data_IF_250445082384
#
_entry.id   IF_250445082384
#
_cell.length_a   1.000
_cell.length_b   1.000
_cell.length_c   1.000
_cell.angle_alpha   90.00
_cell.angle_beta   90.00
_cell.angle_gamma   90.00
#
_symmetry.space_group_name_H-M   'P 1'
#
loop_
_entity.id
_entity.type
_entity.pdbx_description
1 polymer ?
#
# COMPACT_ATOMS: atom_id res chain seq x y z
N UNK A 1 6.21 -11.61 25.42
CA UNK A 1 6.06 -10.49 24.45
C UNK A 1 6.89 -10.44 23.16
N UNK A 2 6.10 -10.41 22.01
CA UNK A 2 6.97 -10.14 20.99
C UNK A 2 7.62 -8.96 21.07
N UNK A 3 9.08 -8.33 20.61
CA UNK A 3 9.84 -7.32 21.03
C UNK A 3 9.87 -6.93 18.89
N UNK A 4 9.48 -5.95 18.74
CA UNK A 4 9.23 -5.33 17.20
C UNK A 4 10.01 -4.01 17.54
N UNK A 5 10.53 -3.41 18.26
CA UNK A 5 11.49 -1.89 18.54
C UNK A 5 12.69 -2.13 17.22
N UNK A 6 13.12 -2.71 17.45
CA UNK A 6 14.24 -2.90 16.01
C UNK A 6 13.70 -2.67 15.21
N UNK A 7 12.57 -3.69 14.70
CA UNK A 7 11.93 -3.60 13.11
C UNK A 7 11.00 -2.47 12.91
N UNK A 8 10.83 -1.34 14.18
CA UNK A 8 9.81 0.01 14.22
C UNK A 8 10.88 1.12 13.81
N UNK A 9 12.07 0.94 14.61
CA UNK A 9 13.74 1.79 14.51
C UNK A 9 13.67 1.80 12.98
N UNK A 10 14.16 0.75 12.55
CA UNK A 10 14.81 0.16 11.02
C UNK A 10 13.81 0.56 10.10
N UNK A 11 12.78 0.83 10.12
CA UNK A 11 11.47 1.42 9.18
C UNK A 11 11.31 0.13 8.11
N UNK A 12 11.34 -1.20 9.33
CA UNK A 12 10.89 -2.03 8.19
C UNK A 12 9.00 -2.49 8.48
N UNK A 13 8.65 -1.74 9.53
CA UNK A 13 7.15 -1.79 9.93
C UNK A 13 7.07 -0.34 9.68
N UNK A 14 5.79 -0.42 9.37
CA UNK A 14 5.37 1.01 8.69
C UNK A 14 3.90 1.32 9.29
N UNK A 15 3.74 1.81 10.54
CA UNK A 15 2.23 2.23 11.10
C UNK A 15 1.68 3.15 10.39
N UNK A 16 0.22 3.28 10.03
CA UNK A 16 -0.64 4.32 9.08
C UNK A 16 -1.61 4.36 9.96
N UNK A 17 -2.15 5.62 10.60
CA UNK A 17 -3.11 5.79 11.10
C UNK A 17 -4.10 5.96 10.08
N UNK A 18 -5.67 5.46 10.18
CA UNK A 18 -6.28 5.22 8.92
C UNK A 18 -7.18 6.47 9.14
N UNK A 19 -7.33 7.06 10.73
CA UNK A 19 -8.13 8.12 10.75
C UNK A 19 -7.17 9.53 10.47
N UNK A 20 -6.15 9.49 9.88
CA UNK A 20 -5.53 10.69 9.91
C UNK A 20 -5.99 11.35 8.40
N UNK A 21 -5.78 12.90 8.58
CA UNK A 21 -6.54 13.42 7.53
C UNK A 21 -5.50 12.83 5.92
N UNK A 22 -4.18 12.71 6.34
CA UNK A 22 -3.32 13.07 4.97
C UNK A 22 -2.60 11.15 4.86
N UNK A 23 -3.11 10.36 5.17
CA UNK A 23 -3.16 8.55 5.38
C UNK A 23 -3.52 8.68 3.58
N UNK A 24 -3.95 9.39 2.74
CA UNK A 24 -3.86 9.09 1.23
C UNK A 24 -2.52 9.29 0.60
N UNK A 25 -1.85 10.26 1.18
CA UNK A 25 -0.07 10.39 0.88
C UNK A 25 0.68 9.86 1.12
N UNK A 26 0.09 9.39 2.40
CA UNK A 26 1.06 8.24 3.26
C UNK A 26 0.80 6.61 2.57
N UNK A 27 0.40 6.44 2.16
CA UNK A 27 0.06 5.65 1.43
C UNK A 27 0.63 5.53 -0.11
N UNK A 28 0.62 6.79 -0.73
CA UNK A 28 0.90 7.03 -1.97
C UNK A 28 2.58 6.96 -1.69
N UNK A 29 2.70 7.53 -1.07
CA UNK A 29 4.74 7.28 -0.60
C UNK A 29 5.02 6.09 -0.85
N UNK A 30 4.54 4.94 0.36
CA UNK A 30 4.49 3.36 0.64
C UNK A 30 4.61 3.00 -0.87
N UNK A 31 3.53 3.45 -1.59
CA UNK A 31 3.45 2.46 -2.76
C UNK A 31 4.25 2.72 -3.98
N UNK A 32 4.53 3.93 -3.95
CA UNK A 32 5.62 4.37 -4.78
C UNK A 32 7.23 4.03 -4.49
N UNK A 33 7.49 3.53 -3.63
CA UNK A 33 8.62 2.98 -3.13
C UNK A 33 9.18 1.95 -4.08
N UNK A 34 10.81 1.64 -4.11
CA UNK A 34 11.20 0.56 -4.88
C UNK A 34 10.70 -0.76 -5.07
N UNK A 35 10.09 -1.09 -3.74
CA UNK A 35 9.04 -2.35 -3.14
C UNK A 35 8.24 -2.38 -3.21
N UNK A 36 7.46 -1.91 -4.07
CA UNK A 36 6.09 -1.56 -4.23
C UNK A 36 4.83 -3.11 -4.40
N UNK A 37 6.03 -4.01 -4.96
CA UNK A 37 5.51 -5.65 -5.26
C UNK A 37 5.34 -6.05 -3.88
N UNK A 38 6.27 -5.62 -2.78
CA UNK A 38 6.21 -6.36 -1.93
C UNK A 38 4.86 -5.47 -1.17
N UNK A 39 4.66 -4.39 -0.76
CA UNK A 39 3.72 -4.35 -0.19
C UNK A 39 2.20 -4.53 -0.80
N UNK A 40 2.44 -5.05 -1.79
CA UNK A 40 1.55 -5.36 -2.94
C UNK A 40 0.50 -6.45 -2.48
N UNK A 41 1.73 -7.67 -2.10
CA UNK A 41 1.78 -8.99 -1.95
C UNK A 41 1.46 -8.74 0.41
N UNK A 42 1.65 -7.91 0.63
CA UNK A 42 1.45 -7.66 1.84
C UNK A 42 -0.22 -7.05 2.14
N UNK A 43 -0.85 -6.24 1.10
CA UNK A 43 -1.98 -6.11 1.29
C UNK A 43 -2.62 -7.25 0.73
N UNK A 44 -1.98 -7.95 -0.30
CA UNK A 44 -3.03 -9.79 -0.97
C UNK A 44 -3.39 -10.40 0.45
N UNK A 45 -2.40 -10.09 1.27
CA UNK A 45 -2.31 -11.20 2.62
C UNK A 45 -3.19 -10.68 3.64
N UNK A 46 -3.64 -9.24 3.98
CA UNK A 46 -4.08 -8.57 4.66
C UNK A 46 -5.52 -8.58 4.09
N UNK A 47 -5.93 -8.19 2.84
CA UNK A 47 -7.09 -8.73 2.56
C UNK A 47 -8.29 -9.67 2.01
N UNK A 48 -6.93 -10.23 2.36
CA UNK A 48 -7.95 -12.54 2.47
C UNK A 48 -7.82 -13.00 3.60
N UNK A 49 -7.21 -12.04 4.57
CA UNK A 49 -7.23 -12.61 6.34
C UNK A 49 -8.65 -12.83 6.64
N UNK A 50 -9.39 -14.46 6.88
CA UNK A 50 -10.16 -14.28 7.46
C UNK A 50 -10.46 -13.94 9.28
N UNK A 51 -9.44 -13.45 9.49
CA UNK A 51 -9.60 -12.85 11.00
C UNK A 51 -10.41 -11.53 10.90
N UNK A 52 -9.68 -10.69 10.43
CA UNK A 52 -10.26 -9.21 10.03
C UNK A 52 -11.52 -9.09 9.53
N UNK A 53 -12.10 -9.81 8.44
CA UNK A 53 -13.66 -10.06 7.59
C UNK A 53 -14.70 -10.72 9.15
N UNK A 54 -14.05 -11.38 9.74
CA UNK A 54 -15.23 -11.93 11.07
C UNK A 54 -15.47 -10.89 11.91
N UNK A 55 -13.74 -10.28 12.52
CA UNK A 55 -14.08 -9.73 14.00
C UNK A 55 -13.93 -8.24 13.96
N UNK A 56 -13.70 -7.69 12.54
CA UNK A 56 -13.20 -6.43 12.76
C UNK A 56 -13.56 -5.95 11.28
N UNK A 57 -14.88 -6.38 10.85
CA UNK A 57 -15.53 -6.20 9.72
C UNK A 57 -15.54 -4.63 8.54
N UNK A 58 -16.14 -3.75 9.27
CA UNK A 58 -15.82 -2.02 9.67
C UNK A 58 -14.47 -1.41 9.54
N UNK A 59 -13.48 -1.82 10.01
CA UNK A 59 -12.65 -1.13 9.75
C UNK A 59 -11.84 -1.90 8.89
N UNK A 60 -11.74 -2.93 8.53
CA UNK A 60 -11.44 -4.57 7.30
C UNK A 60 -11.83 -3.29 5.75
N UNK A 61 -12.84 -3.15 5.90
CA UNK A 61 -13.86 -2.78 4.87
C UNK A 61 -12.63 -0.98 4.48
N UNK A 62 -13.11 -0.04 5.49
CA UNK A 62 -12.36 0.94 5.47
C UNK A 62 -10.98 1.22 4.62
N UNK A 63 -10.08 0.50 5.47
CA UNK A 63 -8.84 -0.03 4.95
C UNK A 63 -8.64 -0.51 3.51
N UNK A 64 -9.61 -1.03 3.43
CA UNK A 64 -9.28 -2.30 2.28
C UNK A 64 -9.33 -0.68 1.21
N UNK A 65 -10.50 -0.26 1.00
CA UNK A 65 -11.22 0.66 0.15
C UNK A 65 -9.80 1.72 0.04
N UNK A 66 -9.33 2.14 1.47
CA UNK A 66 -8.49 3.39 0.98
C UNK A 66 -7.08 2.66 0.57
N UNK A 67 -6.69 1.19 0.39
CA UNK A 67 -5.73 0.55 0.07
C UNK A 67 -5.85 0.98 -1.83
N UNK A 68 -6.93 0.16 -1.80
CA UNK A 68 -7.59 -0.03 -3.65
C UNK A 68 -7.34 1.29 -4.05
N UNK A 69 -7.83 2.35 -3.32
CA UNK A 69 -7.96 3.86 -3.96
C UNK A 69 -6.24 4.02 -4.32
N UNK A 70 -5.85 3.92 -3.55
CA UNK A 70 -4.26 4.57 -3.62
C UNK A 70 -3.35 3.28 -5.06
N UNK A 71 -3.73 1.94 -4.63
CA UNK A 71 -2.79 1.32 -5.71
C UNK A 71 -3.53 1.44 -6.76
N UNK A 72 -4.59 1.86 -7.27
CA UNK A 72 -5.17 2.27 -8.33
C UNK A 72 -4.39 3.32 -8.77
N UNK A 73 -4.13 4.69 -7.80
CA UNK A 73 -3.40 6.05 -8.43
C UNK A 73 -2.23 5.14 -9.01
N UNK A 74 -1.38 4.81 -8.05
CA UNK A 74 -0.23 4.40 -8.52
C UNK A 74 0.04 3.64 -9.57
N UNK A 75 -0.77 2.46 -10.18
CA UNK A 75 -0.74 1.50 -11.41
C UNK A 75 -1.03 2.72 -12.06
N UNK A 76 -2.10 3.62 -12.75
CA UNK A 76 -2.12 4.32 -13.40
C UNK A 76 -0.64 5.15 -13.60
N UNK A 77 0.12 5.31 -12.59
CA UNK A 77 1.10 6.54 -12.84
C UNK A 77 2.42 5.71 -13.18
N UNK A 78 2.39 4.41 -13.44
CA UNK A 78 3.22 3.69 -13.53
C UNK A 78 2.81 3.12 -15.36
N UNK A 79 1.46 2.90 -15.41
CA UNK A 79 1.40 2.80 -16.98
C UNK A 79 1.46 3.83 -17.42
N UNK A 80 1.47 5.29 -17.58
CA UNK A 80 1.35 6.61 -17.81
C UNK A 80 3.26 6.65 -17.80
N UNK A 81 3.88 6.67 -17.50
CA UNK A 81 5.60 6.37 -17.20
C UNK A 81 5.88 5.30 -18.15
N UNK A 82 5.14 4.07 -18.28
CA UNK A 82 5.39 3.14 -19.26
C UNK A 82 5.88 3.70 -20.92
N UNK A 83 3.89 4.34 -20.88
CA UNK A 83 3.60 4.86 -22.16
C UNK A 83 4.93 5.92 -22.81
N UNK A 84 4.78 7.07 -22.29
CA UNK A 84 6.30 7.93 -22.43
C UNK A 84 7.53 6.93 -22.99
N UNK A 85 7.91 5.98 -21.75
CA UNK A 85 9.43 5.49 -21.69
C UNK A 85 9.00 4.64 -23.30
N UNK A 86 7.94 4.12 -23.55
CA UNK A 86 8.41 3.30 -24.85
C UNK A 86 8.00 4.18 -26.55
N UNK A 87 7.18 5.52 -26.23
CA UNK A 87 7.31 6.48 -27.21
C UNK A 87 8.84 7.18 -27.30
N UNK A 88 9.59 6.79 -26.78
CA UNK A 88 11.27 7.43 -26.53
C UNK A 88 12.42 6.64 -27.53
N UNK A 89 11.74 5.42 -27.74
CA UNK A 89 11.80 4.25 -28.16
C UNK A 89 11.28 3.83 -29.56
N UNK A 90 10.23 4.17 -30.56
CA UNK A 90 9.69 4.42 -31.62
C UNK A 90 10.22 4.87 -32.46
N UNK A 91 11.59 4.74 -32.61
CA UNK A 91 12.61 5.30 -34.04
C UNK A 91 12.57 4.31 -35.10
#
# INVERSE_FOLDING_TARGET
TIDLSEELCSGKIYLVDIEEERVDIQLLILFDMKDMFEYLSLYEMFVNNVYYKKFYEDIWHKADELCEKNIKVVIRNLNSSLCIGFECYSH
#
